data_IF_243941153370
#
_entry.id   IF_243941153370
#
_cell.length_a   1.000
_cell.length_b   1.000
_cell.length_c   1.000
_cell.angle_alpha   90.00
_cell.angle_beta   90.00
_cell.angle_gamma   90.00
#
_symmetry.space_group_name_H-M   'P 1'
#
loop_
_entity.id
_entity.type
_entity.pdbx_description
1 polymer ?
#
# COMPACT_ATOMS: atom_id res chain seq x y z
N UNK A 1 -20.98 -10.62 -8.93
CA UNK A 1 -21.82 -9.93 -9.87
C UNK A 1 -21.70 -8.72 -10.85
N UNK A 2 -20.92 -8.02 -10.26
CA UNK A 2 -20.59 -6.44 -11.18
C UNK A 2 -19.50 -6.38 -12.01
N UNK A 3 -18.82 -7.87 -12.04
CA UNK A 3 -17.85 -7.88 -13.45
C UNK A 3 -18.58 -8.61 -14.60
N UNK A 4 -19.42 -9.40 -14.05
CA UNK A 4 -19.88 -9.87 -15.34
C UNK A 4 -20.79 -9.17 -16.09
N UNK A 5 -20.90 -8.02 -15.54
CA UNK A 5 -21.66 -6.96 -16.32
C UNK A 5 -20.53 -6.22 -17.43
N UNK A 6 -19.65 -5.73 -16.69
CA UNK A 6 -18.40 -4.95 -17.25
C UNK A 6 -17.91 -6.02 -18.93
N UNK A 7 -17.93 -7.14 -18.72
CA UNK A 7 -17.50 -8.23 -19.70
C UNK A 7 -18.47 -8.13 -20.79
N UNK A 8 -20.09 -7.85 -20.64
CA UNK A 8 -21.20 -7.95 -21.87
C UNK A 8 -21.16 -5.95 -21.93
N UNK A 9 -20.68 -5.16 -21.12
CA UNK A 9 -20.43 -4.25 -22.09
C UNK A 9 -19.48 -3.99 -23.15
N UNK A 10 -18.66 -4.75 -22.69
CA UNK A 10 -17.17 -4.50 -23.34
C UNK A 10 -17.43 -6.16 -25.12
N UNK A 11 -17.91 -6.64 -24.42
CA UNK A 11 -18.34 -7.28 -25.77
C UNK A 11 -19.60 -6.72 -26.69
N UNK A 12 -20.24 -5.66 -25.59
CA UNK A 12 -21.15 -5.35 -26.93
C UNK A 12 -20.68 -3.94 -27.29
N UNK A 13 -19.51 -3.47 -27.14
CA UNK A 13 -18.99 -2.42 -27.95
C UNK A 13 -18.01 -2.86 -28.79
N UNK A 14 -17.69 -4.18 -29.05
CA UNK A 14 -17.22 -4.93 -30.14
C UNK A 14 -18.34 -5.34 -31.56
N UNK A 15 -19.64 -5.00 -30.99
CA UNK A 15 -20.76 -5.41 -32.22
C UNK A 15 -21.40 -4.19 -32.34
N UNK A 16 -20.96 -2.63 -32.31
CA UNK A 16 -21.19 -1.64 -32.70
C UNK A 16 -21.63 -1.60 -34.72
N UNK A 17 -22.37 -1.65 -34.88
CA UNK A 17 -22.85 -1.88 -36.57
C UNK A 17 -21.93 -0.72 -37.20
N UNK A 18 -21.22 -1.30 -38.24
CA UNK A 18 -20.44 -0.42 -38.87
C UNK A 18 -19.13 -0.14 -38.69
N UNK A 19 -18.32 -0.79 -37.59
CA UNK A 19 -17.49 -0.58 -37.00
C UNK A 19 -16.21 -1.86 -37.98
N UNK A 20 -15.05 -1.43 -38.23
CA UNK A 20 -13.99 -2.17 -38.87
C UNK A 20 -13.93 -3.23 -38.50
N UNK A 21 -14.18 -4.68 -38.72
CA UNK A 21 -13.97 -5.82 -38.18
C UNK A 21 -12.67 -5.66 -37.30
N UNK A 22 -11.60 -5.29 -37.74
CA UNK A 22 -9.67 -5.30 -37.14
C UNK A 22 -9.92 -4.33 -35.52
N UNK A 23 -10.75 -3.36 -36.10
CA UNK A 23 -11.10 -2.15 -34.48
C UNK A 23 -11.83 -3.72 -33.63
N UNK A 24 -12.87 -4.31 -33.78
CA UNK A 24 -13.85 -4.88 -32.68
C UNK A 24 -12.92 -5.90 -32.29
N UNK A 25 -12.02 -6.62 -33.36
CA UNK A 25 -11.01 -7.68 -33.03
C UNK A 25 -9.72 -6.97 -32.07
N UNK A 26 -9.02 -6.08 -32.04
CA UNK A 26 -7.99 -5.20 -31.40
C UNK A 26 -8.69 -4.98 -30.01
N UNK A 27 -9.74 -4.29 -30.01
CA UNK A 27 -10.60 -3.88 -28.62
C UNK A 27 -10.64 -5.34 -27.98
N UNK A 28 -11.32 -6.59 -28.38
CA UNK A 28 -11.70 -7.99 -27.28
C UNK A 28 -10.75 -8.43 -27.12
N UNK A 29 -9.61 -8.43 -27.56
CA UNK A 29 -8.16 -8.83 -27.63
C UNK A 29 -7.35 -7.87 -26.46
N UNK A 30 -7.50 -6.65 -26.57
CA UNK A 30 -7.29 -5.76 -25.62
C UNK A 30 -7.75 -5.98 -23.86
N UNK A 31 -9.38 -6.00 -24.14
CA UNK A 31 -10.24 -6.41 -23.28
C UNK A 31 -10.26 -8.05 -22.65
N UNK A 32 -10.05 -9.00 -23.23
CA UNK A 32 -9.10 -9.97 -22.76
C UNK A 32 -8.46 -10.19 -21.85
N UNK A 33 -7.42 -9.94 -22.20
CA UNK A 33 -5.44 -9.76 -21.66
C UNK A 33 -5.47 -8.95 -20.53
N UNK A 34 -6.55 -7.27 -20.57
CA UNK A 34 -6.86 -6.81 -19.24
C UNK A 34 -7.44 -7.68 -18.76
N UNK A 35 -8.66 -7.94 -18.89
CA UNK A 35 -9.51 -9.30 -17.72
C UNK A 35 -8.79 -10.37 -17.60
N UNK A 36 -8.04 -11.12 -18.17
CA UNK A 36 -7.44 -12.18 -17.62
C UNK A 36 -6.14 -11.75 -16.71
N UNK A 37 -5.58 -10.69 -16.61
CA UNK A 37 -4.68 -9.87 -15.70
C UNK A 37 -5.63 -9.28 -14.48
N UNK A 38 -6.34 -9.04 -14.71
CA UNK A 38 -7.35 -8.72 -13.39
C UNK A 38 -7.82 -9.95 -12.53
N UNK A 39 -8.26 -10.82 -13.69
CA UNK A 39 -8.74 -12.41 -13.23
C UNK A 39 -7.62 -13.07 -12.30
N UNK A 40 -6.96 -12.84 -12.93
CA UNK A 40 -5.21 -13.82 -12.41
C UNK A 40 -4.46 -12.96 -10.82
N UNK A 41 -5.02 -11.48 -10.69
CA UNK A 41 -4.68 -10.73 -9.85
C UNK A 41 -5.68 -11.30 -8.62
N UNK A 42 -6.92 -10.80 -8.40
CA UNK A 42 -7.90 -11.54 -8.24
C UNK A 42 -8.31 -12.73 -7.39
N UNK A 43 -7.55 -14.13 -8.11
CA UNK A 43 -7.31 -14.90 -8.01
C UNK A 43 -6.32 -15.57 -7.22
N UNK A 44 -4.96 -14.69 -7.03
CA UNK A 44 -3.14 -15.12 -6.90
C UNK A 44 -3.48 -15.00 -5.32
N UNK A 45 -4.87 -15.41 -4.12
CA UNK A 45 -4.63 -15.33 -2.84
C UNK A 45 -3.83 -14.34 -1.91
N UNK A 46 -2.85 -13.78 -2.95
CA UNK A 46 -1.51 -12.84 -2.63
C UNK A 46 -1.77 -12.17 -1.20
N UNK A 47 -1.14 -11.88 -0.25
CA UNK A 47 -1.57 -11.22 0.94
C UNK A 47 -0.74 -10.18 1.03
N UNK A 48 -1.35 -9.11 1.05
CA UNK A 48 -1.27 -7.74 0.61
C UNK A 48 -0.59 -7.32 2.20
N UNK A 49 -1.33 -7.93 3.16
CA UNK A 49 -0.74 -7.62 4.67
C UNK A 49 -0.79 -8.58 5.22
N UNK A 50 0.32 -8.96 6.33
CA UNK A 50 -0.53 -9.86 7.50
C UNK A 50 0.02 -9.72 8.56
N UNK A 51 -0.68 -9.54 9.74
CA UNK A 51 -0.25 -8.81 11.18
C UNK A 51 -0.38 -10.41 12.15
N UNK A 52 1.08 -10.69 12.66
CA UNK A 52 0.28 -12.05 13.39
C UNK A 52 1.77 -11.24 14.46
N UNK A 53 1.95 -12.99 15.53
CA UNK A 53 2.64 -13.43 16.77
C UNK A 53 4.05 -12.54 16.36
N UNK A 54 4.74 -13.66 15.17
CA UNK A 54 6.17 -12.93 14.99
C UNK A 54 6.78 -11.22 14.34
N UNK A 55 5.54 -10.89 13.58
CA UNK A 55 5.93 -9.45 13.21
C UNK A 55 4.63 -9.21 11.97
N UNK A 56 5.02 -8.22 10.87
CA UNK A 56 4.19 -7.73 10.15
C UNK A 56 5.05 -8.25 8.77
N UNK A 57 3.94 -8.93 8.11
CA UNK A 57 4.24 -9.06 7.20
C UNK A 57 3.45 -8.56 5.30
N UNK A 58 4.42 -7.63 4.61
CA UNK A 58 4.20 -6.64 3.38
C UNK A 58 4.11 -7.52 2.39
N UNK A 59 3.18 -7.89 1.86
CA UNK A 59 3.22 -8.85 0.30
C UNK A 59 4.07 -8.12 -0.57
N UNK A 60 4.31 -8.89 -1.45
CA UNK A 60 5.17 -8.49 -2.74
C UNK A 60 4.20 -8.13 -3.99
N UNK A 61 4.62 -7.23 -4.70
CA UNK A 61 3.80 -6.96 -6.20
C UNK A 61 3.82 -7.84 -7.06
N UNK A 62 3.50 -8.39 -8.05
CA UNK A 62 3.93 -8.72 -9.31
C UNK A 62 4.54 -8.41 -10.38
N UNK A 63 5.11 -7.23 -9.71
CA UNK A 63 5.88 -6.40 -10.81
C UNK A 63 7.33 -6.52 -10.06
N UNK A 64 7.98 -7.10 -8.99
CA UNK A 64 9.35 -7.42 -8.59
C UNK A 64 9.54 -7.11 -6.91
N UNK A 65 8.80 -6.50 -6.00
CA UNK A 65 8.70 -6.52 -4.74
C UNK A 65 8.76 -7.35 -4.60
N UNK A 66 9.78 -8.26 -3.32
CA UNK A 66 9.49 -9.30 -2.73
C UNK A 66 8.56 -8.94 -1.43
N UNK A 67 7.72 -9.71 -0.73
CA UNK A 67 7.33 -10.19 0.33
C UNK A 67 8.17 -10.16 1.85
N UNK A 68 8.24 -9.14 2.38
CA UNK A 68 8.79 -8.75 3.17
C UNK A 68 8.21 -9.42 4.99
N UNK A 69 8.61 -9.61 5.82
CA UNK A 69 8.60 -10.03 7.12
C UNK A 69 9.27 -9.24 7.93
N UNK A 70 8.51 -8.16 8.55
CA UNK A 70 9.69 -7.47 9.86
C UNK A 70 9.03 -8.16 11.20
N UNK A 71 9.92 -8.05 12.12
CA UNK A 71 10.00 -8.65 13.60
C UNK A 71 9.29 -7.69 14.37
N UNK A 72 8.43 -8.04 15.49
CA UNK A 72 8.27 -6.32 15.85
C UNK A 72 9.10 -5.48 16.53
N UNK A 73 10.54 -6.42 16.64
CA UNK A 73 11.34 -5.64 16.93
C UNK A 73 11.79 -4.16 16.25
N UNK A 74 11.69 -5.16 15.35
CA UNK A 74 12.12 -3.65 13.95
C UNK A 74 11.12 -3.08 13.85
N UNK A 75 9.37 -3.20 14.44
CA UNK A 75 8.67 -2.55 13.03
C UNK A 75 8.85 -0.80 14.96
N UNK A 76 8.52 0.16 14.56
CA UNK A 76 8.24 1.38 14.87
C UNK A 76 7.06 1.74 15.35
N UNK A 77 6.62 2.12 13.72
CA UNK A 77 5.10 2.11 13.69
C UNK A 77 4.46 2.05 12.45
N UNK A 78 2.82 1.20 12.48
CA UNK A 78 2.51 1.30 11.47
C UNK A 78 1.38 2.64 11.01
N UNK A 79 1.16 2.97 9.73
CA UNK A 79 0.46 4.50 8.96
C UNK A 79 -0.64 4.09 8.20
N UNK A 80 -2.04 4.50 8.83
CA UNK A 80 -2.74 4.16 7.37
C UNK A 80 -2.97 5.69 6.88
N UNK A 81 -2.71 6.38 5.71
CA UNK A 81 -3.15 7.12 4.75
C UNK A 81 -3.99 7.16 3.66
N UNK A 82 -4.43 8.02 3.31
CA UNK A 82 -4.70 8.11 1.95
C UNK A 82 -4.15 9.80 1.26
N UNK A 83 -3.41 9.59 -0.18
CA UNK A 83 -2.84 10.58 -0.49
C UNK A 83 -3.93 11.26 -1.13
N UNK A 84 -3.60 12.72 -1.09
CA UNK A 84 -4.15 13.92 -1.28
C UNK A 84 -4.72 13.69 -2.54
N UNK A 85 -5.86 14.52 -2.59
CA UNK A 85 -6.65 14.10 -4.35
C UNK A 85 -5.67 15.36 -5.47
N UNK A 86 -4.94 15.12 -5.64
CA UNK A 86 -3.85 15.78 -6.91
C UNK A 86 -3.45 14.50 -7.72
N UNK A 87 -3.88 13.35 -7.40
CA UNK A 87 -4.41 12.14 -8.72
C UNK A 87 -5.75 12.16 -8.68
N UNK A 88 -6.27 11.91 -9.98
CA UNK A 88 -7.37 11.44 -10.13
C UNK A 88 -8.05 10.04 -9.43
N UNK A 89 -7.69 9.28 -9.16
CA UNK A 89 -7.95 8.33 -8.14
C UNK A 89 -6.98 8.45 -6.64
N UNK A 90 -8.18 8.46 -5.60
CA UNK A 90 -7.66 8.72 -3.98
C UNK A 90 -7.48 7.04 -3.90
N UNK A 91 -6.15 7.07 -3.79
CA UNK A 91 -5.58 5.67 -3.58
C UNK A 91 -5.06 5.64 -2.01
N UNK A 92 -5.66 4.71 -0.99
CA UNK A 92 -5.06 4.60 0.50
C UNK A 92 -3.94 3.72 -0.14
N UNK A 93 -3.13 4.15 2.04
CA UNK A 93 -1.63 3.26 1.77
C UNK A 93 -2.18 2.72 3.14
N UNK A 94 -1.07 1.79 3.41
CA UNK A 94 -0.39 1.36 4.54
C UNK A 94 0.92 1.80 4.36
N UNK A 95 1.47 2.03 5.62
CA UNK A 95 3.10 2.11 5.54
C UNK A 95 3.51 1.44 7.29
N UNK A 96 4.64 0.55 6.90
CA UNK A 96 5.23 -0.23 8.04
C UNK A 96 6.72 0.81 8.28
N UNK A 97 6.65 1.34 9.53
CA UNK A 97 7.98 2.28 9.54
C UNK A 97 9.09 0.94 10.43
N UNK A 98 10.25 0.82 10.03
CA UNK A 98 10.88 -0.12 10.62
C UNK A 98 12.71 0.42 10.83
N UNK A 99 13.17 -0.26 11.70
CA UNK A 99 14.75 0.39 12.02
C UNK A 99 15.71 -0.35 10.99
N UNK A 100 15.43 -0.72 9.60
CA UNK A 100 15.87 -1.57 8.91
C UNK A 100 17.25 -0.87 9.06
N UNK A 101 18.43 -0.92 8.68
CA UNK A 101 19.87 -0.51 9.41
C UNK A 101 20.65 -0.03 7.72
N UNK A 102 19.94 0.91 7.14
CA UNK A 102 20.34 1.75 6.26
C UNK A 102 20.76 3.08 6.97
N UNK A 103 22.13 3.12 6.92
CA UNK A 103 22.76 4.28 7.65
C UNK A 103 21.96 5.29 7.33
N UNK A 104 21.90 6.65 8.37
CA UNK A 104 20.90 7.81 8.31
C UNK A 104 21.60 8.33 6.44
N UNK A 105 21.21 8.88 5.56
CA UNK A 105 21.87 9.60 4.33
C UNK A 105 22.68 10.42 4.60
N UNK A 106 23.44 10.23 4.26
CA UNK A 106 24.63 11.18 4.44
C UNK A 106 24.22 12.68 3.60
N UNK A 107 23.48 13.83 4.52
CA UNK A 107 23.45 15.31 3.19
C UNK A 107 21.79 15.77 3.35
N UNK A 108 21.67 15.32 4.87
CA UNK A 108 20.20 16.17 5.32
C UNK A 108 20.47 17.48 4.73
N UNK A 109 19.20 17.89 3.91
CA UNK A 109 19.24 19.22 2.87
C UNK A 109 19.24 20.07 4.14
N UNK A 110 19.59 21.09 4.39
CA UNK A 110 19.32 22.60 5.48
C UNK A 110 18.07 22.47 5.85
N UNK A 111 17.02 22.38 4.81
CA UNK A 111 15.64 22.21 5.57
C UNK A 111 15.18 21.03 5.91
N UNK A 112 15.66 20.42 5.48
CA UNK A 112 15.43 19.06 6.96
C UNK A 112 16.29 19.15 8.17
N UNK A 113 17.35 19.57 8.01
CA UNK A 113 17.89 19.90 9.51
C UNK A 113 17.42 20.73 10.54
N UNK A 114 16.23 21.73 9.36
CA UNK A 114 15.89 22.71 9.97
C UNK A 114 14.00 22.66 10.69
N UNK A 115 13.42 20.99 9.81
CA UNK A 115 12.92 20.36 10.79
C UNK A 115 13.17 19.78 12.04
N UNK A 116 14.09 18.57 11.68
CA UNK A 116 14.33 18.05 12.40
C UNK A 116 14.62 18.79 13.73
N UNK A 117 14.92 20.20 14.06
CA UNK A 117 15.46 20.89 15.01
C UNK A 117 14.09 20.97 15.97
N UNK A 118 13.34 21.94 14.67
CA UNK A 118 12.00 22.01 15.11
C UNK A 118 11.07 20.92 16.13
N UNK A 119 11.71 19.81 15.10
CA UNK A 119 10.30 18.74 15.63
C UNK A 119 11.24 18.32 16.95
N UNK A 120 12.03 18.33 17.13
CA UNK A 120 13.11 18.14 18.30
C UNK A 120 12.60 19.12 19.59
N UNK A 121 12.30 20.02 19.72
CA UNK A 121 12.02 21.28 20.35
C UNK A 121 10.55 20.97 21.04
N UNK A 122 9.44 20.12 19.96
CA UNK A 122 8.02 20.40 19.92
C UNK A 122 7.41 19.08 20.41
N UNK A 123 8.63 17.92 19.81
CA UNK A 123 7.63 16.12 20.34
C UNK A 123 8.74 15.84 20.96
N UNK A 124 8.24 15.27 22.05
CA UNK A 124 8.66 14.12 23.35
C UNK A 124 10.11 13.70 22.63
N UNK A 125 11.33 14.07 23.13
CA UNK A 125 12.72 13.12 22.42
C UNK A 125 12.49 11.96 22.47
N UNK A 126 11.64 11.23 23.23
CA UNK A 126 11.70 9.74 23.67
C UNK A 126 11.11 9.16 21.88
N UNK A 127 9.97 9.74 21.21
CA UNK A 127 9.30 9.76 19.72
C UNK A 127 10.16 10.18 19.03
N UNK A 128 11.19 11.34 19.04
CA UNK A 128 12.51 12.02 18.00
C UNK A 128 12.95 10.74 17.65
N UNK A 129 13.88 10.49 19.02
CA UNK A 129 14.31 8.92 19.12
C UNK A 129 13.92 7.72 18.40
N UNK A 130 12.80 7.46 18.61
CA UNK A 130 12.16 6.33 18.22
C UNK A 130 12.14 6.50 16.43
N UNK A 131 11.91 7.07 16.25
CA UNK A 131 11.67 7.81 14.22
C UNK A 131 12.65 7.70 13.92
N UNK A 132 13.97 7.85 14.87
CA UNK A 132 15.51 8.48 13.84
C UNK A 132 16.34 7.02 13.32
N UNK A 133 16.88 7.51 12.31
CA UNK A 133 17.09 5.92 11.45
C UNK A 133 16.38 5.01 11.14
N UNK A 134 14.87 5.20 10.82
CA UNK A 134 14.16 4.53 10.51
C UNK A 134 14.06 4.33 8.77
N UNK A 135 13.14 3.53 7.96
CA UNK A 135 12.73 3.33 7.01
C UNK A 135 11.34 3.46 6.92
N UNK A 136 10.35 3.47 5.93
CA UNK A 136 8.91 3.63 5.64
C UNK A 136 8.59 2.60 4.29
N UNK A 137 8.26 1.31 4.48
CA UNK A 137 8.06 0.57 3.65
C UNK A 137 6.03 0.66 3.50
N UNK A 138 5.91 0.76 2.18
CA UNK A 138 4.67 0.76 1.99
C UNK A 138 3.66 0.05 0.38
N UNK A 139 2.23 -0.22 0.88
CA UNK A 139 2.06 -0.62 0.09
C UNK A 139 0.36 0.10 -0.05
N UNK A 140 -0.05 0.15 -1.36
CA UNK A 140 -1.51 1.06 -1.85
C UNK A 140 -2.47 0.03 -1.91
N UNK A 141 -3.37 0.13 -0.93
CA UNK A 141 -4.39 -0.55 -1.23
C UNK A 141 -5.53 -0.95 -2.38
N UNK A 142 -5.09 -1.13 -2.90
CA UNK A 142 -5.51 -0.91 -4.71
C UNK A 142 -6.17 -2.04 -4.41
N UNK A 143 -7.31 -2.70 -4.39
CA UNK A 143 -8.12 -3.91 -4.92
C UNK A 143 -7.83 -4.41 -3.05
N UNK A 144 -7.53 -4.16 -2.06
CA UNK A 144 -7.90 -4.48 -1.21
C UNK A 144 -8.37 -3.48 0.38
N UNK A 145 -8.81 -4.38 0.83
CA UNK A 145 -8.85 -2.93 2.64
C UNK A 145 -8.51 -3.71 3.94
N UNK A 146 -8.23 -2.89 4.54
CA UNK A 146 -7.75 -3.09 5.70
C UNK A 146 -9.45 -3.18 6.47
N UNK A 147 -9.21 -3.98 7.87
CA UNK A 147 -10.13 -4.09 8.60
C UNK A 147 -9.08 -3.32 9.67
N UNK A 148 -9.07 -2.34 10.25
CA UNK A 148 -8.77 -1.22 11.01
C UNK A 148 -8.94 -1.59 12.43
N UNK A 149 -10.28 -2.10 12.64
CA UNK A 149 -10.33 -2.45 14.04
C UNK A 149 -9.93 -3.70 14.52
N UNK A 150 -10.03 -4.85 13.46
CA UNK A 150 -9.22 -6.24 13.63
C UNK A 150 -7.55 -5.69 13.77
N UNK A 151 -7.02 -4.69 13.53
CA UNK A 151 -5.56 -4.26 12.77
C UNK A 151 -4.96 -4.18 13.66
N UNK A 152 -6.26 -2.45 14.37
CA UNK A 152 -5.47 -2.15 16.25
C UNK A 152 -5.53 -3.11 17.15
N UNK A 153 -6.62 -3.90 17.07
CA UNK A 153 -6.64 -4.96 18.06
C UNK A 153 -5.49 -5.90 18.02
N UNK A 154 -5.35 -6.48 17.20
CA UNK A 154 -3.85 -7.00 16.50
C UNK A 154 -2.68 -6.98 16.91
N UNK A 155 -2.44 -5.89 16.31
CA UNK A 155 -1.23 -4.37 16.94
C UNK A 155 -1.26 -4.46 18.68
N UNK A 156 -2.46 -4.25 19.47
CA UNK A 156 -2.11 -3.70 20.67
C UNK A 156 -1.97 -5.34 21.36
N UNK A 157 -2.39 -6.60 20.60
CA UNK A 157 -2.15 -7.13 21.38
C UNK A 157 -0.85 -8.32 21.34
N UNK A 158 -0.41 -8.17 20.03
CA UNK A 158 1.21 -8.16 19.98
C UNK A 158 2.54 -7.51 20.13
N UNK A 159 2.54 -5.81 20.04
CA UNK A 159 3.01 -5.39 20.04
C UNK A 159 2.44 -3.81 20.30
N UNK A 160 2.47 -3.33 22.03
CA UNK A 160 1.04 -2.38 22.47
C UNK A 160 2.38 -1.25 22.41
N UNK A 161 3.38 -1.57 22.25
CA UNK A 161 4.78 -0.37 21.75
C UNK A 161 4.86 0.39 20.63
N UNK A 162 4.65 -0.57 19.51
CA UNK A 162 4.33 0.10 18.10
C UNK A 162 2.82 0.94 17.63
N UNK A 163 3.78 2.38 17.52
CA UNK A 163 2.63 3.43 17.50
C UNK A 163 2.11 3.02 15.83
N UNK A 164 0.64 3.68 15.94
CA UNK A 164 -0.52 3.34 14.79
C UNK A 164 -0.91 4.28 14.58
N UNK A 165 -0.70 4.62 13.54
CA UNK A 165 -1.61 6.14 13.10
C UNK A 165 -2.89 6.01 12.10
N UNK A 166 -3.85 6.91 12.09
CA UNK A 166 -5.30 6.38 11.54
C UNK A 166 -5.51 7.56 11.08
N UNK A 167 -5.35 7.90 9.41
CA UNK A 167 -5.31 9.11 8.56
C UNK A 167 -6.14 8.58 7.37
N UNK A 168 -6.99 7.55 7.63
CA UNK A 168 -8.17 7.56 6.30
C UNK A 168 -9.40 8.62 6.28
N UNK A 169 -9.50 9.55 5.12
CA UNK A 169 -10.11 10.66 5.35
C UNK A 169 -11.62 9.72 4.96
#
# INVERSE_FOLDING_TARGET
>A
MKGALLCLLFLGLAFVPGSPGWAAAVLGVMGAILFSGIALLACSRRVALRVGPEGVMLGGTPFGIRAELMEWSEVVSIELWTEPPHRMVKTSYIGVRHKNGSAPLPGSSPALRQIDEYLAEHVPAGFVEAFSGTVLSSRGMVLWRVDQARLKATVRAFAPEVYLFDRLD
#
